data_IF_745599200956
#
_entry.id   IF_745599200956
#
_cell.length_a   1.000
_cell.length_b   1.000
_cell.length_c   1.000
_cell.angle_alpha   90.00
_cell.angle_beta   90.00
_cell.angle_gamma   90.00
#
_symmetry.space_group_name_H-M   'P 1'
#
loop_
_entity.id
_entity.type
_entity.pdbx_description
1 polymer ?
#
# COMPACT_ATOMS: atom_id res chain seq x y z
N UNK A 1 -36.38 -8.35 -15.32
CA UNK A 1 -35.68 -9.18 -14.66
C UNK A 1 -34.44 -9.65 -14.49
N UNK A 2 -34.33 -10.64 -14.98
CA UNK A 2 -33.05 -11.71 -15.26
C UNK A 2 -32.77 -11.11 -16.15
N UNK A 3 -33.57 -10.70 -17.52
CA UNK A 3 -32.35 -10.13 -18.84
C UNK A 3 -31.68 -8.87 -18.35
N UNK A 4 -32.62 -7.98 -17.64
CA UNK A 4 -32.13 -6.58 -17.60
C UNK A 4 -30.77 -6.60 -16.38
N UNK A 5 -30.53 -8.05 -15.67
CA UNK A 5 -29.80 -8.15 -14.74
C UNK A 5 -28.82 -8.78 -15.50
N UNK A 6 -28.93 -9.07 -16.67
CA UNK A 6 -27.70 -10.05 -17.52
C UNK A 6 -27.10 -8.58 -18.21
N UNK A 7 -28.34 -7.82 -18.72
CA UNK A 7 -27.51 -6.88 -19.30
C UNK A 7 -26.68 -5.50 -18.95
N UNK A 8 -26.84 -5.47 -17.36
CA UNK A 8 -26.15 -4.65 -16.47
C UNK A 8 -24.77 -5.44 -15.92
N UNK A 9 -24.52 -6.26 -16.68
CA UNK A 9 -23.44 -6.87 -15.97
C UNK A 9 -22.73 -7.40 -17.23
N UNK A 10 -23.00 -6.72 -18.68
CA UNK A 10 -22.26 -7.12 -19.72
C UNK A 10 -20.47 -6.45 -19.83
N UNK A 11 -20.46 -5.52 -19.41
CA UNK A 11 -19.20 -4.30 -19.31
C UNK A 11 -18.60 -4.36 -18.05
N UNK A 12 -19.17 -5.11 -16.79
CA UNK A 12 -18.54 -4.94 -15.88
C UNK A 12 -17.17 -5.77 -15.44
N UNK A 13 -17.46 -6.86 -16.46
CA UNK A 13 -15.71 -7.35 -16.13
C UNK A 13 -14.48 -7.01 -16.94
N UNK A 14 -14.93 -5.68 -18.47
CA UNK A 14 -13.93 -5.23 -18.87
C UNK A 14 -13.82 -4.10 -18.20
N UNK A 15 -14.50 -3.30 -17.38
CA UNK A 15 -14.25 -2.40 -16.39
C UNK A 15 -12.45 -2.71 -15.64
N UNK A 16 -12.71 -3.97 -14.42
CA UNK A 16 -11.96 -4.20 -14.01
C UNK A 16 -10.34 -5.16 -14.52
N UNK A 17 -10.74 -5.52 -16.19
CA UNK A 17 -9.55 -5.94 -16.95
C UNK A 17 -8.64 -4.76 -17.28
N UNK A 18 -10.00 -3.60 -17.62
CA UNK A 18 -9.00 -2.20 -17.76
C UNK A 18 -8.19 -1.63 -16.78
N UNK A 19 -9.09 -1.25 -15.82
CA UNK A 19 -8.53 -1.16 -14.10
C UNK A 19 -7.25 -2.06 -13.95
N UNK A 20 -6.92 -3.22 -14.11
CA UNK A 20 -5.89 -4.07 -13.94
C UNK A 20 -5.20 -4.12 -14.97
N UNK A 21 -4.97 -3.67 -15.82
CA UNK A 21 -3.68 -3.29 -17.34
C UNK A 21 -3.16 -2.04 -16.93
N UNK A 22 -3.79 -1.02 -16.38
CA UNK A 22 -3.47 0.32 -16.41
C UNK A 22 -2.56 0.03 -14.86
N UNK A 23 -2.79 0.00 -13.91
CA UNK A 23 -2.00 -0.46 -12.92
C UNK A 23 -1.18 -1.44 -13.02
N UNK A 24 -0.90 -2.26 -13.73
CA UNK A 24 -0.18 -3.05 -14.53
C UNK A 24 1.28 -2.49 -15.18
N UNK A 25 0.10 -1.75 -15.90
CA UNK A 25 1.63 -0.64 -16.76
C UNK A 25 2.05 0.52 -15.94
N UNK A 26 1.53 0.96 -14.63
CA UNK A 26 1.78 2.04 -14.01
C UNK A 26 3.11 1.82 -13.23
N UNK A 27 3.10 0.73 -12.79
CA UNK A 27 4.07 -0.55 -12.17
C UNK A 27 5.50 -0.79 -12.66
N UNK A 28 4.87 -1.24 -14.16
CA UNK A 28 6.58 -1.37 -14.76
C UNK A 28 7.35 0.09 -15.10
N UNK A 29 6.49 0.97 -15.29
CA UNK A 29 6.71 2.46 -15.46
C UNK A 29 7.61 2.68 -14.32
N UNK A 30 7.20 2.12 -12.95
CA UNK A 30 7.42 2.50 -11.56
C UNK A 30 8.68 1.76 -11.31
N UNK A 31 9.28 0.64 -11.63
CA UNK A 31 10.37 -0.16 -11.68
C UNK A 31 11.21 0.11 -12.65
N UNK A 32 10.96 0.41 -14.16
CA UNK A 32 11.72 1.43 -14.39
C UNK A 32 12.02 3.01 -14.27
N UNK A 33 11.64 3.69 -13.37
CA UNK A 33 11.94 4.96 -12.27
C UNK A 33 13.17 4.45 -11.49
N UNK A 34 12.42 2.93 -10.83
CA UNK A 34 13.72 2.96 -9.61
C UNK A 34 14.81 2.04 -10.06
N UNK A 35 14.85 1.51 -11.47
CA UNK A 35 15.85 0.69 -11.81
C UNK A 35 16.84 2.37 -11.99
N UNK A 36 16.78 3.35 -12.71
CA UNK A 36 17.19 4.74 -13.31
C UNK A 36 18.14 5.18 -11.97
N UNK A 37 17.22 4.98 -10.83
CA UNK A 37 18.23 6.11 -9.75
C UNK A 37 18.68 4.66 -8.20
N UNK A 38 18.37 3.62 -8.71
CA UNK A 38 19.14 2.59 -7.77
C UNK A 38 20.32 2.23 -8.06
N UNK A 39 21.33 2.40 -7.60
CA UNK A 39 22.59 1.76 -7.34
C UNK A 39 23.50 1.27 -6.29
N UNK A 40 24.54 0.49 -6.53
CA UNK A 40 24.85 -0.07 -5.50
C UNK A 40 25.84 0.68 -4.36
N UNK A 41 26.14 1.95 -4.40
CA UNK A 41 25.96 3.00 -3.76
C UNK A 41 25.08 3.85 -2.85
N UNK A 42 23.74 3.41 -3.66
CA UNK A 42 22.62 3.73 -2.48
C UNK A 42 21.99 3.00 -2.15
N UNK A 43 22.31 1.74 -2.45
CA UNK A 43 21.87 0.72 -1.77
C UNK A 43 22.78 0.47 -0.84
N UNK A 44 23.70 0.52 -0.27
CA UNK A 44 24.91 0.63 0.83
C UNK A 44 24.37 1.89 1.67
N UNK A 45 24.00 3.03 1.15
CA UNK A 45 23.89 4.31 1.56
C UNK A 45 22.35 3.86 2.24
N UNK A 46 21.21 3.50 2.11
CA UNK A 46 20.17 3.42 2.61
C UNK A 46 20.55 1.85 3.59
N UNK A 47 21.19 1.02 3.14
CA UNK A 47 21.50 -0.08 4.24
C UNK A 47 22.25 0.47 5.74
N UNK A 48 23.12 1.45 4.93
CA UNK A 48 24.02 2.68 6.53
C UNK A 48 22.83 2.91 7.23
N UNK A 49 21.47 3.57 6.90
CA UNK A 49 20.94 4.24 7.03
C UNK A 49 19.86 3.63 8.27
N UNK A 50 19.37 2.51 7.69
CA UNK A 50 18.23 1.27 8.17
C UNK A 50 19.45 0.65 9.66
N UNK A 51 20.61 0.66 9.58
CA UNK A 51 21.66 -0.24 10.51
C UNK A 51 21.52 1.03 11.58
N UNK A 52 21.49 2.18 11.53
CA UNK A 52 21.80 3.24 11.83
C UNK A 52 20.09 3.82 12.90
N UNK A 53 19.36 3.03 12.24
CA UNK A 53 17.85 3.31 12.58
C UNK A 53 17.59 1.81 13.57
N UNK A 54 18.07 0.83 13.36
CA UNK A 54 17.71 -0.33 14.05
C UNK A 54 19.01 -0.62 15.34
N UNK A 55 19.82 -0.08 15.43
CA UNK A 55 20.29 0.68 16.48
C UNK A 55 20.06 1.13 17.51
N UNK A 56 19.17 1.99 17.25
CA UNK A 56 18.60 2.84 17.97
C UNK A 56 17.14 3.00 18.61
N UNK A 57 15.89 1.92 17.84
CA UNK A 57 15.03 1.89 17.82
C UNK A 57 14.36 0.17 18.24
N UNK A 58 15.28 -0.73 18.08
CA UNK A 58 15.26 -2.04 18.24
C UNK A 58 16.10 -2.11 19.23
N UNK A 59 15.87 -2.30 19.93
CA UNK A 59 16.41 -4.04 21.32
C UNK A 59 16.21 -5.27 20.51
N UNK A 60 17.20 -6.14 21.34
CA UNK A 60 17.13 -7.30 21.11
C UNK A 60 16.39 -7.71 22.41
N UNK A 61 15.50 -8.88 22.20
CA UNK A 61 14.25 -8.94 23.56
C UNK A 61 14.92 -10.12 24.13
N UNK A 62 15.82 -11.02 23.22
CA UNK A 62 16.91 -12.48 24.21
C UNK A 62 15.54 -13.25 23.56
N UNK A 63 14.64 -13.52 22.86
CA UNK A 63 14.01 -14.58 22.07
C UNK A 63 14.52 -15.08 20.99
N UNK A 64 13.32 -15.65 20.24
CA UNK A 64 13.82 -16.51 18.97
C UNK A 64 13.39 -15.55 18.10
N UNK A 65 13.46 -15.55 16.99
CA UNK A 65 12.84 -14.50 15.83
C UNK A 65 11.57 -14.42 16.03
N UNK A 66 11.29 -13.47 15.47
CA UNK A 66 9.81 -12.82 15.32
C UNK A 66 8.98 -13.31 14.18
N UNK A 67 8.03 -13.22 14.87
CA UNK A 67 6.90 -13.64 13.36
C UNK A 67 6.14 -12.20 12.25
N UNK A 68 6.44 -12.86 11.23
CA UNK A 68 6.17 -11.94 10.29
C UNK A 68 4.39 -12.55 9.43
N UNK A 69 3.50 -11.13 9.61
CA UNK A 69 2.31 -11.31 8.76
C UNK A 69 2.62 -10.27 7.79
N UNK A 70 1.95 -10.50 6.78
CA UNK A 70 1.93 -9.82 5.52
C UNK A 70 0.19 -9.17 5.15
N UNK A 71 0.15 -7.99 4.89
CA UNK A 71 -0.80 -7.10 5.24
C UNK A 71 -0.90 -5.79 3.83
N UNK A 72 -2.17 -5.66 3.31
CA UNK A 72 -1.99 -4.76 2.37
C UNK A 72 -2.57 -3.37 3.68
N UNK A 73 -1.80 -1.98 3.59
CA UNK A 73 -2.44 -0.85 4.07
C UNK A 73 -2.45 0.25 3.46
N UNK A 74 -2.31 -0.21 1.94
CA UNK A 74 -2.70 1.06 0.71
C UNK A 74 -4.01 -0.19 0.21
N UNK A 75 -4.55 0.45 -0.89
CA UNK A 75 -5.58 0.15 -1.73
C UNK A 75 -5.47 1.44 -2.87
N UNK A 76 -5.45 0.77 -4.39
CA UNK A 76 -6.34 1.61 -5.19
C UNK A 76 -7.47 1.53 -5.48
N UNK A 77 -8.51 2.20 -5.39
CA UNK A 77 -9.98 1.92 -5.48
C UNK A 77 -10.76 3.27 -5.95
N UNK A 78 -12.02 2.71 -6.24
CA UNK A 78 -12.61 3.67 -7.55
C UNK A 78 -12.89 5.21 -6.87
N UNK A 79 -12.36 5.69 -5.41
CA UNK A 79 -12.39 6.73 -5.27
C UNK A 79 -10.75 7.43 -5.20
N UNK A 80 -9.98 6.53 -5.69
CA UNK A 80 -8.44 7.04 -6.02
C UNK A 80 -7.86 6.18 -4.89
N UNK A 81 -6.48 6.33 -4.87
CA UNK A 81 -5.37 5.88 -4.03
C UNK A 81 -5.56 6.38 -2.42
N UNK A 82 -5.59 5.00 -1.27
CA UNK A 82 -6.17 5.16 -0.43
C UNK A 82 -4.98 4.52 0.32
N UNK A 83 -5.08 5.07 2.02
CA UNK A 83 -3.59 4.43 2.79
C UNK A 83 -4.68 4.43 4.16
N UNK A 84 -4.42 3.20 4.78
CA UNK A 84 -5.31 3.55 6.33
C UNK A 84 -4.17 3.74 7.20
N UNK A 85 -3.63 5.22 7.20
CA UNK A 85 -2.76 5.63 7.94
C UNK A 85 -3.39 5.72 9.43
N UNK A 86 -4.61 5.73 9.40
CA UNK A 86 -5.53 5.78 10.85
C UNK A 86 -4.89 4.05 11.62
N UNK A 87 -5.07 3.08 10.78
CA UNK A 87 -4.91 2.22 11.80
C UNK A 87 -3.45 1.84 12.03
N UNK A 88 -2.57 2.69 11.60
CA UNK A 88 -1.30 2.78 11.89
C UNK A 88 -1.33 3.79 13.36
N UNK A 89 -1.81 4.61 13.58
CA UNK A 89 -1.61 5.42 14.75
C UNK A 89 -1.96 5.35 15.54
N UNK A 90 -3.19 4.01 15.57
CA UNK A 90 -3.64 3.20 16.83
C UNK A 90 -3.08 2.25 17.08
N UNK A 91 -2.32 1.62 16.34
CA UNK A 91 -0.92 0.65 16.52
C UNK A 91 0.17 1.35 17.16
N UNK A 92 0.98 2.45 16.60
CA UNK A 92 2.38 3.13 16.39
C UNK A 92 2.33 4.58 16.96
N UNK A 93 2.70 4.71 18.05
CA UNK A 93 3.09 6.12 18.92
C UNK A 93 4.26 6.67 17.49
N UNK A 94 5.06 6.03 17.57
CA UNK A 94 6.10 6.53 16.60
C UNK A 94 6.33 6.39 15.32
N UNK A 95 5.86 7.18 14.49
CA UNK A 95 5.79 6.96 13.16
C UNK A 95 6.93 7.48 11.99
N UNK A 96 7.90 6.99 11.69
CA UNK A 96 8.90 7.27 10.24
C UNK A 96 8.09 7.64 9.37
N UNK A 97 8.03 8.72 8.56
CA UNK A 97 7.51 8.79 7.22
C UNK A 97 8.83 8.59 6.31
N UNK A 98 8.95 7.45 5.41
CA UNK A 98 9.54 7.61 4.11
C UNK A 98 8.78 8.40 2.96
N UNK A 99 9.59 9.29 2.56
CA UNK A 99 9.15 10.05 1.88
C UNK A 99 9.60 10.18 0.71
N UNK A 100 9.51 9.43 -0.55
CA UNK A 100 9.65 8.43 -1.60
C UNK A 100 8.85 8.64 -3.09
N UNK A 101 9.19 9.38 -3.79
CA UNK A 101 8.85 9.19 -5.33
C UNK A 101 9.49 8.21 -6.26
N UNK A 102 10.25 7.12 -6.19
CA UNK A 102 11.04 6.67 -6.77
C UNK A 102 11.12 5.18 -6.31
N UNK A 103 10.62 5.42 -5.49
CA UNK A 103 9.55 3.51 -4.70
C UNK A 103 11.52 2.80 -4.27
N UNK A 104 12.08 3.70 -3.50
CA UNK A 104 13.76 3.38 -2.99
C UNK A 104 13.19 2.43 -1.20
N UNK A 105 11.40 2.80 -0.61
CA UNK A 105 11.09 2.53 0.24
C UNK A 105 11.68 1.05 0.82
N UNK A 106 11.05 0.01 -0.22
CA UNK A 106 11.59 -1.50 -0.51
C UNK A 106 12.73 -1.79 -0.29
N UNK A 107 13.30 -0.85 -0.64
CA UNK A 107 15.08 -1.36 0.39
C UNK A 107 15.75 -1.31 1.57
N UNK A 108 14.75 -0.29 2.01
CA UNK A 108 14.63 0.08 3.36
C UNK A 108 14.33 -0.61 4.27
N UNK A 109 13.02 -0.94 4.28
CA UNK A 109 11.86 -1.67 4.62
C UNK A 109 11.91 -2.73 4.48
N UNK A 110 13.32 -3.92 3.64
CA UNK A 110 13.40 -4.86 3.97
C UNK A 110 14.55 -4.96 4.94
N UNK A 111 15.79 -4.22 4.71
CA UNK A 111 16.65 -4.68 5.83
C UNK A 111 16.01 -3.84 7.17
N UNK A 112 14.72 -3.33 7.33
CA UNK A 112 14.37 -2.78 8.61
C UNK A 112 13.45 -4.61 9.25
N UNK A 113 12.70 -4.52 8.50
CA UNK A 113 11.92 -6.20 8.68
C UNK A 113 13.14 -7.40 9.33
N UNK A 114 14.09 -7.13 8.02
CA UNK A 114 14.96 -8.54 8.49
C UNK A 114 15.47 -8.31 10.15
N UNK A 115 16.16 -7.05 10.44
CA UNK A 115 16.77 -6.52 11.32
C UNK A 115 15.55 -6.80 12.56
N UNK A 116 14.52 -6.16 12.61
CA UNK A 116 13.57 -6.29 13.52
C UNK A 116 13.01 -7.96 13.92
N UNK A 117 12.80 -8.80 13.31
CA UNK A 117 12.26 -10.02 13.30
C UNK A 117 13.92 -10.81 13.91
N UNK A 118 14.98 -10.52 13.37
CA UNK A 118 16.33 -11.14 13.74
C UNK A 118 16.91 -10.92 15.04
N UNK A 119 15.64 -9.35 15.78
CA UNK A 119 15.94 -9.30 16.69
C UNK A 119 14.70 -9.60 18.16
N UNK A 120 13.80 -10.71 17.34
CA UNK A 120 12.88 -10.84 17.86
C UNK A 120 11.42 -10.51 18.21
N UNK A 121 11.26 -9.21 17.52
CA UNK A 121 10.09 -8.39 17.44
C UNK A 121 9.38 -8.88 16.06
N UNK A 122 8.07 -9.51 16.63
CA UNK A 122 6.83 -9.28 15.34
C UNK A 122 6.76 -8.37 14.77
N UNK A 123 6.43 -8.45 13.12
CA UNK A 123 6.25 -7.53 11.97
C UNK A 123 5.07 -7.90 11.68
N UNK A 124 4.52 -6.50 11.08
CA UNK A 124 3.25 -6.74 9.91
C UNK A 124 3.93 -5.67 8.69
N UNK A 125 4.29 -6.89 7.79
CA UNK A 125 4.77 -6.37 6.35
C UNK A 125 3.87 -5.90 5.65
N UNK A 126 3.60 -4.15 5.11
CA UNK A 126 2.22 -3.98 4.47
C UNK A 126 3.20 -4.05 2.72
N UNK A 127 2.72 -5.11 1.68
CA UNK A 127 2.84 -5.38 0.78
C UNK A 127 2.28 -4.24 -0.50
N UNK A 128 2.71 -3.69 -1.27
CA UNK A 128 2.14 -3.13 -2.42
C UNK A 128 1.10 -3.54 -2.92
N UNK A 129 -0.47 -2.99 -3.48
CA UNK A 129 -1.47 -3.56 -4.34
C UNK A 129 -1.08 -3.72 -5.32
N UNK A 130 0.08 -3.20 -6.11
CA UNK A 130 0.41 -3.01 -7.28
C UNK A 130 1.61 -3.98 -7.72
N UNK A 131 2.53 -4.39 -6.65
CA UNK A 131 3.74 -5.26 -6.34
C UNK A 131 3.44 -5.62 -5.10
N UNK A 132 2.94 -7.02 -5.22
CA UNK A 132 2.98 -7.93 -3.70
C UNK A 132 4.26 -8.29 -2.94
N UNK A 133 5.40 -8.78 -3.60
CA UNK A 133 6.38 -9.14 -3.95
C UNK A 133 7.27 -7.95 -3.24
N UNK A 134 6.80 -6.49 -3.19
CA UNK A 134 7.53 -5.28 -2.83
C UNK A 134 6.57 -4.77 -1.46
N UNK A 135 7.91 -4.90 -0.37
CA UNK A 135 7.39 -3.89 0.90
C UNK A 135 7.03 -2.01 0.47
N UNK A 136 6.02 -1.53 0.82
CA UNK A 136 5.60 -0.42 0.84
C UNK A 136 5.22 0.42 2.29
N UNK A 137 5.05 -0.58 3.53
CA UNK A 137 4.93 0.06 4.74
C UNK A 137 5.56 -1.30 5.67
N UNK A 138 6.01 -0.77 6.91
CA UNK A 138 6.07 -1.59 8.37
C UNK A 138 5.89 -1.44 9.40
N UNK A 139 5.07 -1.97 10.22
CA UNK A 139 4.61 -1.93 11.35
C UNK A 139 5.33 -3.16 12.42
N UNK A 140 5.90 -2.36 13.32
CA UNK A 140 6.12 -3.10 14.86
C UNK A 140 5.42 -2.64 16.01
N UNK A 141 3.80 -3.41 15.83
CA UNK A 141 3.31 -3.22 17.34
C UNK A 141 4.09 -2.78 18.27
N UNK A 142 4.41 -4.24 18.63
CA UNK A 142 5.15 -4.60 20.04
C UNK A 142 6.18 -3.04 20.73
N UNK A 143 6.85 -2.70 19.59
CA UNK A 143 7.83 -1.26 19.70
C UNK A 143 7.20 -0.23 19.83
N UNK A 144 5.73 -0.01 19.35
CA UNK A 144 4.93 1.28 19.14
C UNK A 144 5.13 1.92 18.10
N UNK A 145 6.03 1.14 16.86
CA UNK A 145 7.36 1.87 15.72
C UNK A 145 6.80 1.38 14.44
N UNK A 146 6.32 1.88 13.41
CA UNK A 146 6.35 1.98 12.12
C UNK A 146 7.05 3.27 11.25
N UNK A 147 7.23 2.53 10.16
CA UNK A 147 7.85 2.80 8.94
C UNK A 147 6.80 2.94 7.99
N UNK A 148 6.24 4.34 7.67
CA UNK A 148 5.32 4.51 6.50
C UNK A 148 5.66 5.34 5.13
N UNK A 149 5.80 4.61 3.83
CA UNK A 149 6.10 5.59 2.53
C UNK A 149 4.27 6.34 2.01
N UNK A 150 4.93 7.39 1.95
CA UNK A 150 4.65 8.51 1.10
C UNK A 150 5.07 9.11 -0.05
N UNK A 151 4.35 9.57 -1.09
CA UNK A 151 4.61 10.35 -2.14
C UNK A 151 3.39 11.15 -2.03
N UNK A 152 3.62 12.26 -3.34
CA UNK A 152 3.07 13.41 -3.60
C UNK A 152 1.11 12.63 -3.81
N UNK A 153 1.01 11.74 -4.57
CA UNK A 153 -0.09 10.87 -5.08
C UNK A 153 -0.80 10.04 -3.28
N UNK A 154 -0.03 9.91 -2.53
CA UNK A 154 -0.77 9.27 -1.19
C UNK A 154 0.33 10.00 -0.19
N UNK A 155 -0.02 11.34 0.62
CA UNK A 155 0.70 11.74 1.25
C UNK A 155 0.47 11.48 2.82
N UNK A 156 1.44 11.29 3.89
CA UNK A 156 1.08 11.06 5.04
C UNK A 156 0.65 12.64 5.63
N UNK A 157 -0.33 12.45 5.93
CA UNK A 157 -1.25 13.89 6.44
C UNK A 157 -0.80 14.39 7.73
N UNK A 158 -0.58 13.34 8.69
CA UNK A 158 -0.07 13.67 10.07
C UNK A 158 1.52 14.32 9.95
N UNK A 159 1.41 14.58 11.85
CA UNK A 159 2.82 14.71 12.19
C UNK A 159 3.96 13.62 12.32
N UNK A 160 4.45 13.57 11.73
CA UNK A 160 5.49 12.59 11.76
C UNK A 160 6.29 12.59 13.14
N UNK A 161 6.84 11.35 13.46
CA UNK A 161 8.09 11.55 14.48
C UNK A 161 9.28 11.66 14.33
N UNK A 162 9.80 11.46 12.63
CA UNK A 162 10.69 11.47 12.11
C UNK A 162 10.09 11.54 10.87
N UNK A 163 10.90 11.69 10.02
CA UNK A 163 10.86 12.28 8.36
C UNK A 163 12.11 12.04 7.58
N UNK A 164 12.17 10.91 6.65
CA UNK A 164 12.88 10.17 6.10
C UNK A 164 13.11 10.89 4.41
N UNK A 165 13.79 11.40 3.95
CA UNK A 165 13.55 11.45 2.13
C UNK A 165 14.35 10.74 1.39
N UNK A 166 14.16 9.55 1.31
CA UNK A 166 14.73 8.72 0.33
C UNK A 166 14.82 9.27 -1.14
N UNK A 167 13.80 10.31 -1.62
CA UNK A 167 14.35 10.77 -2.96
C UNK A 167 15.78 11.61 -2.58
N UNK A 168 15.89 11.68 -1.47
CA UNK A 168 17.55 12.37 -1.56
C UNK A 168 18.65 11.66 -1.85
N UNK A 169 18.18 10.30 -1.33
CA UNK A 169 19.68 9.09 -0.82
C UNK A 169 19.62 8.37 -2.80
N UNK A 170 19.11 8.71 -3.75
CA UNK A 170 18.89 8.39 -4.60
C UNK A 170 19.95 9.11 -5.41
N UNK A 171 20.34 8.12 -7.01
CA UNK A 171 21.44 8.82 -7.38
C UNK A 171 21.53 9.76 -7.99
N UNK A 172 22.19 10.98 -7.62
CA UNK A 172 22.03 12.19 -8.02
C UNK A 172 22.31 12.74 -9.48
N UNK A 173 23.63 12.19 -9.87
CA UNK A 173 23.77 11.86 -11.53
C UNK A 173 23.26 11.12 -12.23
N UNK A 174 22.31 9.89 -11.47
CA UNK A 174 21.45 9.33 -12.68
C UNK A 174 20.31 10.30 -12.69
N UNK A 175 19.80 10.88 -11.34
CA UNK A 175 18.36 11.36 -11.27
C UNK A 175 18.93 12.60 -12.51
N UNK A 176 20.00 13.81 -12.43
CA UNK A 176 20.26 14.47 -13.59
C UNK A 176 20.18 14.65 -14.48
N UNK A 177 20.73 13.34 -15.12
CA UNK A 177 20.67 12.92 -16.47
C UNK A 177 19.18 12.22 -17.37
N UNK A 178 18.75 11.78 -16.34
CA UNK A 178 17.14 11.12 -16.12
C UNK A 178 16.21 12.08 -16.29
N UNK A 179 16.39 13.58 -16.00
CA UNK A 179 15.36 14.23 -15.25
C UNK A 179 14.18 14.37 -16.10
N UNK A 180 14.44 14.61 -17.75
CA UNK A 180 13.00 14.39 -18.18
C UNK A 180 12.14 13.12 -18.26
N UNK A 181 12.78 12.05 -18.64
CA UNK A 181 12.33 10.73 -18.26
C UNK A 181 11.67 10.57 -17.28
N UNK A 182 11.78 10.66 -16.16
CA UNK A 182 11.81 10.84 -14.77
C UNK A 182 10.30 11.49 -14.94
N UNK A 183 10.36 12.40 -15.17
CA UNK A 183 9.15 13.47 -15.23
C UNK A 183 8.14 12.76 -16.15
N UNK A 184 8.49 12.39 -17.11
CA UNK A 184 7.28 11.97 -18.07
C UNK A 184 7.13 10.51 -17.65
N UNK A 185 7.67 10.12 -16.77
CA UNK A 185 7.49 8.45 -16.64
C UNK A 185 6.14 8.37 -14.96
N UNK A 186 6.68 9.11 -14.76
CA UNK A 186 5.86 9.85 -13.65
C UNK A 186 4.71 10.29 -13.85
N UNK A 187 4.07 11.47 -15.25
CA UNK A 187 2.99 11.35 -15.39
C UNK A 187 2.32 10.32 -16.43
N UNK A 188 3.02 9.92 -16.94
CA UNK A 188 2.62 8.67 -17.74
C UNK A 188 2.18 7.20 -16.27
N UNK A 189 2.75 7.25 -15.58
CA UNK A 189 2.27 6.23 -14.30
C UNK A 189 1.05 7.17 -13.63
N UNK A 190 0.85 8.62 -13.20
CA UNK A 190 -0.30 8.79 -12.85
C UNK A 190 -1.09 9.27 -13.85
N UNK A 191 -1.17 9.08 -14.98
CA UNK A 191 -2.25 9.31 -15.66
C UNK A 191 -3.19 7.70 -16.24
N UNK A 192 -2.20 6.94 -16.28
CA UNK A 192 -2.59 5.30 -15.81
C UNK A 192 -3.32 4.90 -14.87
N UNK A 193 -2.85 5.67 -13.49
CA UNK A 193 -3.36 5.00 -12.12
C UNK A 193 -4.74 5.59 -12.48
N UNK A 194 -4.69 7.01 -12.97
CA UNK A 194 -6.37 7.67 -12.96
C UNK A 194 -7.40 6.59 -13.96
N UNK A 195 -6.57 6.94 -15.02
CA UNK A 195 -8.06 5.71 -16.11
C UNK A 195 -8.19 4.45 -15.03
N UNK A 196 -7.26 3.90 -14.30
CA UNK A 196 -7.29 2.31 -13.90
C UNK A 196 -8.65 2.56 -12.21
N UNK A 197 -8.34 4.40 -11.54
CA UNK A 197 -9.49 4.89 -10.81
C UNK A 197 -10.47 4.62 -11.52
N UNK A 198 -11.04 5.68 -12.76
CA UNK A 198 -12.40 5.47 -13.55
C UNK A 198 -12.91 4.37 -14.22
N UNK A 199 -11.96 3.62 -14.36
CA UNK A 199 -12.68 2.11 -14.49
C UNK A 199 -13.14 1.47 -13.33
N UNK A 200 -12.33 1.48 -11.74
CA UNK A 200 -13.09 1.10 -10.95
C UNK A 200 -14.46 1.89 -10.63
N UNK A 201 -13.93 2.96 -10.65
CA UNK A 201 -15.69 3.94 -10.86
C UNK A 201 -16.60 3.68 -11.59
N UNK A 202 -16.47 3.10 -13.12
CA UNK A 202 -17.94 2.95 -14.03
C UNK A 202 -18.17 1.13 -13.34
N UNK A 203 -17.07 0.88 -12.82
CA UNK A 203 -17.62 -1.06 -12.49
C UNK A 203 -18.58 -0.81 -11.12
N UNK A 204 -17.93 0.34 -10.24
CA UNK A 204 -18.93 0.76 -9.08
C UNK A 204 -20.44 1.14 -9.26
N UNK A 205 -20.24 1.86 -10.07
CA UNK A 205 -21.52 2.05 -10.74
C UNK A 205 -22.42 1.22 -11.20
N UNK A 206 -22.12 0.74 -12.51
CA UNK A 206 -23.23 -0.58 -12.71
C UNK A 206 -23.57 -1.16 -11.56
N UNK A 207 -22.28 -1.58 -10.92
CA UNK A 207 -22.72 -2.55 -10.08
C UNK A 207 -23.69 -1.65 -8.42
N UNK A 208 -24.44 -0.49 -8.48
CA UNK A 208 -24.75 0.53 -7.64
C UNK A 208 -26.32 0.34 -8.64
N UNK A 209 -26.27 0.31 -10.06
CA UNK A 209 -27.52 0.00 -11.05
C UNK A 209 -27.62 -0.98 -10.40
N UNK A 210 -27.32 -2.45 -10.40
CA UNK A 210 -27.83 -3.58 -10.11
C UNK A 210 -28.27 -3.84 -9.02
N UNK A 211 -27.94 -3.29 -7.92
CA UNK A 211 -28.29 -3.03 -6.60
C UNK A 211 -29.45 -2.44 -6.38
N UNK A 212 -29.69 -1.14 -7.39
CA UNK A 212 -31.05 -0.73 -6.97
C UNK A 212 -31.83 -2.00 -7.55
N UNK A 213 -31.58 -2.43 -8.71
CA UNK A 213 -32.73 -3.30 -9.34
C UNK A 213 -32.99 -4.72 -8.29
N UNK A 214 -32.17 -5.24 -7.46
CA UNK A 214 -32.30 -5.69 -6.32
C UNK A 214 -32.67 -5.96 -5.22
N UNK A 215 -32.67 -4.61 -4.81
CA UNK A 215 -32.77 -4.08 -3.06
C UNK A 215 -34.01 -4.48 -2.95
N UNK A 216 -35.06 -3.61 -3.78
CA UNK A 216 -36.33 -3.49 -3.15
C UNK A 216 -37.14 -5.24 -3.21
N UNK A 217 -36.34 -5.87 -3.33
CA UNK A 217 -36.91 -7.52 -3.46
C UNK A 217 -35.86 -8.21 -2.23
N UNK A 218 -34.88 -7.46 -1.69
CA UNK A 218 -34.39 -8.10 -0.19
C UNK A 218 -34.91 -7.73 1.29
N UNK A 219 -35.11 -8.92 1.63
CA UNK A 219 -35.40 -8.53 3.28
C UNK A 219 -34.62 -8.22 4.04
N UNK A 220 -34.12 -6.92 3.73
CA UNK A 220 -33.07 -6.45 4.86
C UNK A 220 -33.34 -6.51 6.39
N UNK A 221 -34.10 -6.70 6.90
CA UNK A 221 -34.48 -6.93 7.89
C UNK A 221 -34.39 -8.64 9.05
N UNK A 222 -34.16 -9.29 7.50
CA UNK A 222 -33.94 -10.41 8.08
C UNK A 222 -32.13 -10.75 8.03
N UNK A 223 -32.18 -10.27 6.96
CA UNK A 223 -30.76 -10.15 6.60
C UNK A 223 -29.69 -9.53 8.17
N UNK A 224 -30.31 -8.52 8.73
CA UNK A 224 -30.02 -8.01 9.85
C UNK A 224 -29.82 -8.78 10.80
N UNK A 225 -31.09 -9.61 11.33
CA UNK A 225 -31.20 -10.85 11.90
C UNK A 225 -30.13 -11.81 12.11
N UNK A 226 -29.43 -11.79 10.90
CA UNK A 226 -29.11 -13.03 10.74
C UNK A 226 -27.28 -12.48 11.18
N UNK A 227 -27.29 -11.34 10.14
CA UNK A 227 -25.83 -10.67 10.76
C UNK A 227 -25.52 -10.74 12.06
N UNK A 228 -26.69 -10.36 12.90
CA UNK A 228 -26.70 -9.76 14.67
C UNK A 228 -26.15 -11.57 14.91
N UNK A 229 -27.15 -12.30 14.93
CA UNK A 229 -26.39 -14.23 15.01
C UNK A 229 -25.48 -14.38 14.80
N UNK A 230 -24.49 -14.31 14.04
CA UNK A 230 -22.84 -14.77 13.69
C UNK A 230 -22.47 -14.31 14.13
N UNK A 231 -22.61 -12.35 14.54
CA UNK A 231 -22.25 -11.24 15.06
C UNK A 231 -22.00 -12.19 16.40
N UNK A 232 -22.57 -12.11 17.03
CA UNK A 232 -22.92 -12.94 18.38
C UNK A 232 -22.18 -13.99 18.36
N UNK A 233 -22.00 -15.01 17.50
CA UNK A 233 -21.68 -16.13 17.53
C UNK A 233 -19.78 -15.99 17.52
N UNK A 234 -19.29 -15.37 16.61
CA UNK A 234 -17.84 -14.90 16.21
C UNK A 234 -17.67 -14.70 17.89
N UNK A 235 -17.60 -13.39 18.34
CA UNK A 235 -17.83 -12.89 19.66
C UNK A 235 -17.81 -13.21 20.73
N UNK A 236 -18.14 -14.67 20.92
CA UNK A 236 -18.17 -16.24 21.96
C UNK A 236 -17.43 -16.43 21.74
N UNK A 237 -16.69 -16.69 20.33
CA UNK A 237 -15.04 -17.16 20.84
C UNK A 237 -13.97 -16.92 20.62
N UNK A 238 -13.93 -15.81 20.95
CA UNK A 238 -12.62 -14.85 20.80
C UNK A 238 -12.72 -14.30 22.61
#
# INVERSE_FOLDING_TARGET
MRAEILSCMGGYPACYQRAYRCLGAAEEIAEDVRSIVISPPVEAKIAKRSKGILSREIKKTGEGAGQVKQRFLSAVTHRGLLAEFNTVDKLCKRVYELADSYGLAHVMLTHLLSGAVAAGHDAVACVSPMAPDRLEHLLLPGLSLAFVTSSPALPYEKRPYRRIRLDAMADAEAVRRNRARLRFSRKVSAALTEEAVDSLAQAKAMHDELEALYNPYVDFDRVGRMADQIAGEILKES
#
